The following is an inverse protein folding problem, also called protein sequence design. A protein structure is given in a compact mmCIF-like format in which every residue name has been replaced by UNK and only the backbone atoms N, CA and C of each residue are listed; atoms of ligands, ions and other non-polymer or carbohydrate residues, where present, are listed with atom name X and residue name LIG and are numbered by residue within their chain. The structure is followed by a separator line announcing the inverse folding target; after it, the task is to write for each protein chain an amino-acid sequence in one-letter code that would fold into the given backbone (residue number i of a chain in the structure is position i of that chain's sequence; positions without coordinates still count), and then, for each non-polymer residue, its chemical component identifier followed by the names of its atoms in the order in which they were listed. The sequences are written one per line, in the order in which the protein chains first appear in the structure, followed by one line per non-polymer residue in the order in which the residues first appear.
data_IF_521047860674
#
_entry.id   IF_521047860674
#
_cell.length_a   1.000
_cell.length_b   1.000
_cell.length_c   1.000
_cell.angle_alpha   90.00
_cell.angle_beta   90.00
_cell.angle_gamma   90.00
#
_symmetry.space_group_name_H-M   'P 1'
#
loop_
_entity.id
_entity.type
_entity.pdbx_description
1 polymer ?
#
# COMPACT_ATOMS: atom_id res chain seq x y z
N UNK A 1 -0.54 -13.44 -19.20
CA UNK A 1 -0.45 -12.31 -18.81
C UNK A 1 -0.56 -11.93 -17.23
N UNK A 2 0.83 -11.11 -17.46
CA UNK A 2 0.94 -10.93 -15.60
C UNK A 2 -0.05 -10.09 -14.89
N UNK A 3 -0.48 -10.26 -14.22
CA UNK A 3 -1.99 -9.82 -13.70
C UNK A 3 -1.13 -9.01 -12.79
N UNK A 4 -1.04 -7.67 -12.24
CA UNK A 4 -0.44 -6.96 -11.30
C UNK A 4 -1.03 -7.54 -9.70
N UNK A 5 -0.05 -7.53 -8.62
CA UNK A 5 -0.40 -8.33 -6.97
C UNK A 5 -1.71 -7.73 -6.48
N UNK A 6 -1.95 -6.58 -7.06
CA UNK A 6 -2.84 -5.44 -6.20
C UNK A 6 -4.15 -4.62 -7.26
N UNK A 7 -5.22 -4.17 -6.62
CA UNK A 7 -5.82 -2.98 -7.91
C UNK A 7 -5.26 -1.30 -6.55
N UNK A 8 -5.72 -0.58 -7.56
CA UNK A 8 -5.11 0.63 -7.22
C UNK A 8 -5.92 1.61 -7.04
N UNK A 9 -6.94 2.57 -6.01
CA UNK A 9 -7.61 3.54 -6.19
C UNK A 9 -7.39 4.87 -5.47
N UNK A 10 -7.62 5.41 -5.95
CA UNK A 10 -7.23 7.07 -5.53
C UNK A 10 -7.82 7.40 -4.59
N UNK A 11 -7.64 7.88 -3.36
CA UNK A 11 -8.46 8.65 -2.31
C UNK A 11 -8.16 9.99 -2.11
N UNK A 12 -8.82 11.01 -1.50
CA UNK A 12 -8.78 12.17 -1.11
C UNK A 12 -6.85 12.36 -0.76
N UNK A 13 -6.79 11.54 0.46
CA UNK A 13 -5.34 12.44 1.21
C UNK A 13 -4.27 11.20 0.68
N UNK A 14 -4.11 10.00 -0.81
CA UNK A 14 -3.55 9.61 -0.69
C UNK A 14 -4.08 8.54 -2.13
N UNK A 15 -3.25 7.24 -2.12
CA UNK A 15 -3.79 6.00 -2.92
C UNK A 15 -4.00 4.37 -1.94
N UNK A 16 -5.00 3.77 -2.16
CA UNK A 16 -5.34 2.62 -1.69
C UNK A 16 -4.96 1.54 -2.88
N UNK A 17 -4.23 0.72 -2.28
CA UNK A 17 -3.51 -0.53 -3.24
C UNK A 17 -4.43 -1.44 -2.59
N UNK A 18 -4.99 -2.51 -2.82
CA UNK A 18 -5.94 -3.91 -2.22
C UNK A 18 -4.96 -5.13 -3.03
N UNK A 19 -4.52 -5.94 -1.98
CA UNK A 19 -4.01 -6.97 -2.54
C UNK A 19 -4.99 -8.16 -3.31
N UNK A 20 -4.68 -8.59 -4.48
CA UNK A 20 -5.27 -9.73 -4.60
C UNK A 20 -5.19 -11.48 -4.09
N UNK A 21 -6.57 -11.65 -3.79
CA UNK A 21 -6.27 -13.30 -2.84
C UNK A 21 -4.94 -14.48 -3.50
N UNK A 22 -5.05 -14.28 -4.84
CA UNK A 22 -4.28 -14.93 -5.80
C UNK A 22 -2.88 -14.80 -5.85
N UNK A 23 -2.25 -13.70 -5.23
CA UNK A 23 -1.12 -12.56 -4.99
C UNK A 23 -0.81 -11.88 -4.16
N UNK A 24 -1.34 -12.59 -3.17
CA UNK A 24 -0.71 -11.71 -1.10
C UNK A 24 -0.11 -12.06 -1.24
N UNK A 25 1.06 -13.24 -1.30
CA UNK A 25 2.77 -13.31 -0.99
C UNK A 25 3.17 -11.64 -1.69
N UNK A 26 3.53 -11.76 -2.95
CA UNK A 26 4.01 -10.58 -3.85
C UNK A 26 3.33 -9.41 -3.54
N UNK A 27 1.75 -9.25 -3.26
CA UNK A 27 1.52 -7.91 -2.42
C UNK A 27 2.14 -7.71 -1.06
N UNK A 28 2.35 -8.70 -0.17
CA UNK A 28 2.70 -8.62 1.04
C UNK A 28 4.42 -7.68 1.11
N UNK A 29 5.31 -8.33 0.30
CA UNK A 29 6.28 -8.16 -0.27
C UNK A 29 6.70 -6.61 -0.19
N UNK A 30 5.73 -6.04 -1.44
CA UNK A 30 5.57 -4.66 -1.68
C UNK A 30 5.36 -3.88 -0.58
N UNK A 31 4.41 -4.15 0.29
CA UNK A 31 3.78 -4.02 1.75
C UNK A 31 4.69 -3.81 2.47
N UNK A 32 5.80 -4.49 2.67
CA UNK A 32 7.17 -4.48 3.59
C UNK A 32 8.40 -3.38 2.81
N UNK A 33 8.53 -3.80 1.52
CA UNK A 33 9.27 -2.83 0.65
C UNK A 33 8.76 -1.24 1.19
N UNK A 34 7.41 -1.32 0.93
CA UNK A 34 7.22 -0.04 1.12
C UNK A 34 6.87 0.87 2.67
N UNK A 35 6.59 -0.03 3.33
CA UNK A 35 6.85 0.39 4.96
C UNK A 35 8.66 0.65 5.74
N UNK A 36 9.54 0.03 4.59
CA UNK A 36 10.65 -0.17 5.43
C UNK A 36 11.12 1.39 4.73
N UNK A 37 10.55 1.93 3.50
CA UNK A 37 10.60 3.21 3.13
C UNK A 37 9.45 4.54 3.14
N UNK A 38 9.26 4.03 4.19
CA UNK A 38 8.07 5.22 5.08
C UNK A 38 8.76 5.47 6.44
N UNK A 39 8.38 7.45 5.85
CA UNK A 39 8.60 8.85 6.75
C UNK A 39 9.49 9.40 5.56
N UNK A 40 10.20 9.52 5.00
CA UNK A 40 10.61 9.96 3.83
C UNK A 40 9.98 11.32 3.32
N UNK A 41 9.14 10.65 2.28
CA UNK A 41 8.32 10.97 1.31
C UNK A 41 6.71 10.77 1.45
N UNK A 42 6.60 9.85 1.91
CA UNK A 42 4.86 9.38 2.35
C UNK A 42 5.04 8.23 3.77
N UNK A 43 3.65 8.42 3.95
CA UNK A 43 3.50 7.20 5.44
C UNK A 43 2.61 5.76 4.31
N UNK A 44 2.87 5.01 5.33
CA UNK A 44 2.02 4.15 5.20
C UNK A 44 1.46 2.99 6.33
N UNK A 45 -0.25 2.94 5.71
CA UNK A 45 -0.88 2.13 6.61
C UNK A 45 -1.26 0.58 6.29
N UNK A 46 -1.05 0.02 6.59
CA UNK A 46 -1.19 -1.64 6.04
C UNK A 46 -2.12 -2.20 7.03
N UNK A 47 -3.06 -3.03 6.07
CA UNK A 47 -4.19 -3.90 6.92
C UNK A 47 -3.56 -5.57 6.43
N UNK A 48 -3.74 -6.25 7.44
CA UNK A 48 -3.17 -7.86 7.49
C UNK A 48 -4.47 -8.38 6.36
N UNK A 49 -4.00 -9.80 6.27
CA UNK A 49 -5.27 -10.40 5.65
C UNK A 49 -5.92 -11.26 7.04
N UNK A 50 -5.50 -10.97 7.55
CA UNK A 50 -5.69 -12.23 9.45
C UNK A 50 -4.39 -13.42 9.62
N UNK A 51 -3.44 -13.47 8.39
CA UNK A 51 -2.56 -14.44 8.90
C UNK A 51 -0.95 -13.98 8.56
N UNK A 52 -0.09 -13.91 7.61
CA UNK A 52 0.93 -13.74 8.01
C UNK A 52 1.14 -12.24 7.06
N UNK A 53 0.26 -12.11 6.06
CA UNK A 53 0.47 -10.92 4.67
C UNK A 53 -0.33 -9.79 5.48
N UNK A 54 -0.52 -9.06 4.07
CA UNK A 54 -1.29 -7.95 4.24
C UNK A 54 -2.66 -7.86 2.94
N UNK A 55 -3.86 -7.19 2.98
CA UNK A 55 -4.66 -7.34 2.09
C UNK A 55 -4.99 -6.09 1.30
N UNK A 56 -4.47 -4.95 2.61
CA UNK A 56 -4.21 -3.29 1.89
C UNK A 56 -3.40 -2.74 2.29
N UNK A 57 -2.22 -2.00 1.61
CA UNK A 57 -1.65 -0.80 2.18
C UNK A 57 -2.50 0.77 1.67
N UNK A 58 -2.34 1.87 2.21
CA UNK A 58 -2.69 2.81 2.11
C UNK A 58 -1.61 3.82 2.29
N UNK A 59 -1.39 5.00 1.29
CA UNK A 59 0.20 5.39 1.02
C UNK A 59 -0.76 6.80 0.73
N UNK A 60 0.26 7.73 1.71
CA UNK A 60 -0.09 9.14 1.59
C UNK A 60 1.25 9.82 1.71
N UNK A 61 1.17 10.45 0.30
CA UNK A 61 2.24 11.62 0.16
C UNK A 61 2.49 12.37 1.41
N UNK A 62 3.56 13.24 2.06
CA UNK A 62 3.65 14.17 2.78
C UNK A 62 4.01 15.04 2.28
N UNK A 63 4.08 15.33 1.06
CA UNK A 63 4.52 16.77 0.53
C UNK A 63 3.02 17.46 0.15
N UNK A 64 2.01 16.72 0.35
CA UNK A 64 0.49 16.87 0.52
C UNK A 64 0.17 17.71 1.36
N UNK A 65 1.01 17.68 2.61
CA UNK A 65 0.55 17.96 3.85
C UNK A 65 0.57 19.89 4.03
N UNK A 66 1.32 20.23 3.28
CA UNK A 66 1.95 21.64 3.19
C UNK A 66 1.06 22.48 2.44
N UNK A 67 -0.21 22.11 1.62
CA UNK A 67 -0.41 23.17 0.92
C UNK A 67 -1.71 24.01 1.39
N UNK A 68 -1.34 24.28 2.84
CA UNK A 68 -2.28 25.11 3.54
C UNK A 68 -2.14 26.94 3.49
#
# INVERSE_FOLDING_TARGET
MDHPAYDIRRDKDGFVLIGKPDHIDEFSDLVREAADHAGEDFVVFTTSDGGQGYSQMFVMPLDAVDAR
#
